data_IF_290768365165
#
_entry.id   IF_290768365165
#
_cell.length_a   1.000
_cell.length_b   1.000
_cell.length_c   1.000
_cell.angle_alpha   90.00
_cell.angle_beta   90.00
_cell.angle_gamma   90.00
#
_symmetry.space_group_name_H-M   'P 1'
#
loop_
_entity.id
_entity.type
_entity.pdbx_description
1 polymer ?
#
# COMPACT_ATOMS: atom_id res chain seq x y z
N UNK A 1 7.36 -18.21 -2.38
CA UNK A 1 7.40 -18.30 -3.71
C UNK A 1 9.04 -18.44 -4.14
N UNK A 2 10.54 -18.59 -3.05
CA UNK A 2 11.57 -18.29 -3.44
C UNK A 2 12.19 -19.94 -3.07
N UNK A 3 11.76 -20.99 -2.11
CA UNK A 3 12.08 -21.85 -2.26
C UNK A 3 11.90 -22.84 -3.31
N UNK A 4 10.06 -22.51 -4.47
CA UNK A 4 9.85 -23.36 -5.33
C UNK A 4 11.03 -22.43 -6.50
N UNK A 5 11.10 -21.40 -6.80
CA UNK A 5 12.07 -20.56 -7.42
C UNK A 5 13.66 -21.38 -7.70
N UNK A 6 14.19 -21.48 -6.16
CA UNK A 6 15.59 -22.19 -6.11
C UNK A 6 15.19 -23.84 -6.38
N UNK A 7 14.45 -24.40 -6.04
CA UNK A 7 14.17 -26.03 -7.01
C UNK A 7 14.28 -25.79 -8.37
N UNK A 8 13.57 -25.18 -9.01
CA UNK A 8 13.81 -25.10 -10.57
C UNK A 8 15.01 -24.61 -10.95
N UNK A 9 16.10 -23.86 -10.58
CA UNK A 9 17.27 -23.57 -11.10
C UNK A 9 18.14 -24.22 -10.88
N UNK A 10 18.52 -25.46 -10.61
CA UNK A 10 19.17 -26.47 -10.68
C UNK A 10 20.34 -26.02 -9.38
N UNK A 11 19.84 -25.43 -8.74
CA UNK A 11 20.88 -25.17 -7.40
C UNK A 11 21.90 -23.90 -7.90
N UNK A 12 21.44 -23.29 -8.83
CA UNK A 12 21.88 -22.52 -9.00
C UNK A 12 22.23 -21.05 -7.63
N UNK A 13 23.22 -21.01 -7.14
CA UNK A 13 23.69 -20.02 -6.15
C UNK A 13 23.69 -18.67 -6.55
N UNK A 14 23.60 -18.50 -8.08
CA UNK A 14 23.91 -16.92 -8.25
C UNK A 14 22.13 -16.43 -8.03
N UNK A 15 21.67 -17.22 -9.15
CA UNK A 15 20.34 -17.03 -8.54
C UNK A 15 19.39 -16.87 -7.83
N UNK A 16 20.01 -17.44 -6.33
CA UNK A 16 18.97 -17.43 -5.36
C UNK A 16 20.25 -16.18 -4.79
N UNK A 17 21.19 -15.81 -5.16
CA UNK A 17 21.34 -14.41 -4.55
C UNK A 17 20.37 -13.33 -5.09
N UNK A 18 20.56 -13.45 -6.07
CA UNK A 18 19.49 -12.37 -6.93
C UNK A 18 18.23 -12.15 -6.45
N UNK A 19 17.86 -13.55 -5.90
CA UNK A 19 15.96 -13.50 -5.91
C UNK A 19 16.06 -13.17 -4.61
N UNK A 20 17.20 -13.51 -3.20
CA UNK A 20 17.31 -13.41 -1.65
C UNK A 20 17.56 -12.07 -1.59
N UNK A 21 18.47 -11.11 -2.22
CA UNK A 21 18.85 -9.79 -2.33
C UNK A 21 17.03 -9.06 -2.56
N UNK A 22 16.27 -9.27 -3.97
CA UNK A 22 15.19 -8.65 -4.51
C UNK A 22 13.97 -9.05 -2.81
N UNK A 23 14.19 -10.29 -2.19
CA UNK A 23 13.33 -10.19 -1.26
C UNK A 23 13.78 -9.56 0.20
N UNK A 24 14.51 -9.45 0.30
CA UNK A 24 15.33 -8.65 1.45
C UNK A 24 14.88 -7.24 0.89
N UNK A 25 15.15 -6.73 0.18
CA UNK A 25 14.78 -5.05 -0.53
C UNK A 25 13.66 -5.13 -0.04
N UNK A 26 12.55 -5.98 -0.48
CA UNK A 26 10.80 -5.91 -0.40
C UNK A 26 10.82 -5.87 1.47
N UNK A 27 10.97 -6.80 1.68
CA UNK A 27 11.12 -6.79 3.41
C UNK A 27 11.51 -5.83 4.08
N UNK A 28 12.59 -5.03 3.71
CA UNK A 28 13.02 -3.73 3.83
C UNK A 28 12.05 -2.52 3.71
N UNK A 29 11.73 -2.31 2.53
CA UNK A 29 10.69 -1.61 2.33
C UNK A 29 9.04 -1.34 3.00
N UNK A 30 8.66 -2.85 3.13
CA UNK A 30 7.62 -2.95 3.97
C UNK A 30 7.85 -2.50 5.72
N UNK A 31 8.77 -3.30 5.98
CA UNK A 31 9.33 -2.64 7.35
C UNK A 31 9.64 -1.11 7.61
N UNK A 32 10.33 -0.07 6.74
CA UNK A 32 10.64 1.24 6.45
C UNK A 32 9.06 1.18 6.51
N UNK A 33 7.91 1.06 5.72
CA UNK A 33 6.43 1.51 5.78
C UNK A 33 6.12 1.18 7.02
N UNK A 34 6.39 0.51 7.62
CA UNK A 34 5.59 0.40 8.91
C UNK A 34 5.71 1.04 10.16
N UNK A 35 7.45 1.13 9.75
CA UNK A 35 8.12 1.70 10.98
C UNK A 35 8.60 3.04 11.44
N UNK A 36 8.03 3.93 10.00
CA UNK A 36 8.29 4.89 9.78
C UNK A 36 7.03 6.16 10.60
N UNK A 37 7.07 6.29 11.19
CA UNK A 37 6.44 6.89 12.71
C UNK A 37 4.86 7.29 11.57
N UNK A 38 3.95 6.21 12.02
CA UNK A 38 2.83 6.53 11.66
C UNK A 38 2.21 7.50 13.53
N UNK A 39 2.34 8.72 12.55
CA UNK A 39 1.50 9.15 13.68
C UNK A 39 -0.14 8.81 14.03
N UNK A 40 -0.24 8.68 15.01
CA UNK A 40 -1.80 7.82 15.80
C UNK A 40 -2.37 9.28 15.92
N UNK A 41 -3.67 9.14 15.54
CA UNK A 41 -4.24 10.34 15.11
C UNK A 41 -4.87 10.89 16.54
N UNK A 42 -5.13 12.07 16.73
CA UNK A 42 -5.48 12.74 18.68
C UNK A 42 -6.68 11.80 18.89
N UNK A 43 -7.24 11.29 19.87
CA UNK A 43 -7.99 10.69 20.62
C UNK A 43 -9.04 11.17 20.64
N UNK A 44 -9.39 11.99 20.23
CA UNK A 44 -10.93 13.44 20.13
C UNK A 44 -11.67 12.42 18.82
N UNK A 45 -10.61 12.31 17.66
CA UNK A 45 -11.49 11.14 16.79
C UNK A 45 -11.96 9.71 16.98
N UNK A 46 -11.23 9.53 17.55
CA UNK A 46 -11.69 8.04 18.52
C UNK A 46 -13.04 8.17 19.28
N UNK A 47 -12.94 9.27 20.18
CA UNK A 47 -14.14 9.64 20.68
C UNK A 47 -15.64 10.13 19.68
N UNK A 48 -15.27 10.61 18.38
CA UNK A 48 -16.43 11.11 17.73
C UNK A 48 -17.08 9.75 16.67
N UNK A 49 -16.39 8.38 16.45
CA UNK A 49 -16.66 7.56 15.82
C UNK A 49 -17.44 6.44 16.79
N UNK A 50 -17.52 6.69 17.59
CA UNK A 50 -18.73 5.85 19.68
C UNK A 50 -17.48 4.51 19.59
N UNK A 51 -15.99 4.47 19.45
CA UNK A 51 -15.13 3.39 19.53
C UNK A 51 -15.61 2.03 18.87
N UNK A 52 -16.23 2.01 17.98
CA UNK A 52 -16.03 0.51 17.08
C UNK A 52 -15.12 0.42 16.09
N UNK A 53 -14.13 0.95 16.17
CA UNK A 53 -13.15 0.72 15.01
C UNK A 53 -11.76 1.48 15.27
N UNK A 54 -10.43 0.79 15.26
CA UNK A 54 -8.96 1.06 15.12
C UNK A 54 -8.77 1.48 13.40
N UNK A 55 -9.54 2.25 12.62
CA UNK A 55 -9.14 2.71 11.83
C UNK A 55 -8.12 3.71 11.41
N UNK A 56 -6.83 3.61 10.94
CA UNK A 56 -6.20 4.87 10.44
C UNK A 56 -6.78 5.65 9.67
N UNK A 57 -6.97 6.87 9.84
CA UNK A 57 -6.93 8.07 9.71
C UNK A 57 -6.53 8.37 8.02
N UNK A 58 -6.79 7.48 7.27
CA UNK A 58 -6.89 7.44 5.96
C UNK A 58 -7.27 8.84 5.38
N UNK A 59 -7.54 9.68 5.64
CA UNK A 59 -8.10 11.23 5.11
C UNK A 59 -6.44 12.13 4.88
N UNK A 60 -5.75 11.97 5.49
CA UNK A 60 -4.94 12.10 4.72
C UNK A 60 -4.24 11.48 3.80
N UNK A 61 -4.19 12.55 2.43
CA UNK A 61 -3.60 11.70 1.05
C UNK A 61 -1.97 11.23 1.27
N UNK A 62 -1.44 11.49 1.81
CA UNK A 62 -0.04 11.36 2.47
C UNK A 62 0.02 9.58 2.82
N UNK A 63 -1.30 8.96 3.79
CA UNK A 63 -1.50 7.65 4.19
C UNK A 63 -1.65 7.02 3.12
N UNK A 64 -2.41 7.41 2.19
CA UNK A 64 -2.72 6.67 1.05
C UNK A 64 -1.55 6.42 -0.06
N UNK A 65 -0.86 7.22 -0.16
CA UNK A 65 0.55 7.14 -0.95
C UNK A 65 1.74 6.49 -0.65
N UNK A 66 1.66 6.61 0.74
CA UNK A 66 2.41 5.27 1.28
C UNK A 66 2.22 4.10 1.12
N UNK A 67 0.57 3.89 1.58
CA UNK A 67 0.08 2.23 0.76
C UNK A 67 0.28 1.82 -0.61
N UNK A 68 -0.54 2.53 -1.27
CA UNK A 68 0.06 3.07 -2.94
C UNK A 68 1.48 2.46 -3.21
N UNK A 69 2.70 3.32 -2.45
CA UNK A 69 3.65 3.21 -2.76
C UNK A 69 4.54 0.76 -2.27
N UNK A 70 3.87 1.04 -1.53
CA UNK A 70 3.71 -0.28 -0.74
C UNK A 70 3.66 -1.54 -1.84
N UNK A 71 1.91 -1.10 -1.77
CA UNK A 71 1.52 -1.97 -2.91
C UNK A 71 2.40 -2.41 -4.65
N UNK A 72 2.43 -0.84 -5.00
CA UNK A 72 3.67 -0.68 -6.19
C UNK A 72 5.22 -1.44 -6.27
N UNK A 73 5.84 -1.46 -4.99
CA UNK A 73 7.25 -2.07 -4.63
C UNK A 73 6.98 -3.68 -4.95
N UNK A 74 5.57 -4.42 -4.11
CA UNK A 74 5.10 -5.62 -4.65
C UNK A 74 4.90 -6.22 -5.79
N UNK A 75 4.15 -5.24 -6.61
CA UNK A 75 4.03 -5.48 -7.92
C UNK A 75 5.40 -5.26 -9.13
N UNK A 76 6.10 -4.57 -9.14
CA UNK A 76 7.58 -4.20 -9.16
C UNK A 76 8.36 -5.20 -8.65
N UNK A 77 8.79 -6.26 -7.56
CA UNK A 77 9.16 -6.98 -7.09
C UNK A 77 8.87 -8.55 -7.97
N UNK A 78 7.25 -8.45 -7.89
CA UNK A 78 7.03 -9.76 -8.43
C UNK A 78 7.46 -9.53 -9.91
N UNK A 79 7.26 -8.36 -10.60
CA UNK A 79 7.49 -8.45 -12.13
C UNK A 79 9.08 -8.89 -12.41
N UNK A 80 9.75 -8.33 -11.69
CA UNK A 80 11.21 -8.66 -11.78
C UNK A 80 11.75 -10.03 -11.13
N UNK A 81 11.04 -10.61 -10.43
CA UNK A 81 10.99 -11.67 -10.21
C UNK A 81 10.84 -12.65 -11.56
N UNK A 82 9.61 -12.52 -12.16
CA UNK A 82 9.38 -13.02 -13.22
C UNK A 82 10.42 -12.64 -14.49
N UNK A 83 10.59 -11.46 -14.97
CA UNK A 83 11.36 -11.48 -16.19
C UNK A 83 12.74 -11.80 -15.66
N UNK A 84 13.33 -12.07 -14.63
CA UNK A 84 14.66 -12.76 -14.64
C UNK A 84 14.22 -14.49 -14.92
N UNK A 85 13.20 -14.91 -14.03
CA UNK A 85 12.98 -16.40 -14.19
C UNK A 85 12.68 -16.52 -16.11
N UNK A 86 12.04 -15.75 -16.43
CA UNK A 86 11.56 -15.92 -18.23
C UNK A 86 13.10 -15.85 -19.14
N UNK A 87 13.43 -14.86 -18.59
CA UNK A 87 15.35 -14.29 -18.74
C UNK A 87 15.85 -15.57 -18.86
N UNK A 88 16.16 -16.21 -17.60
CA UNK A 88 16.91 -17.60 -17.71
C UNK A 88 16.23 -18.49 -18.31
N UNK A 89 14.92 -18.95 -18.60
CA UNK A 89 14.48 -19.93 -19.27
C UNK A 89 14.59 -19.60 -20.79
N UNK A 90 14.51 -18.70 -20.91
CA UNK A 90 14.77 -18.18 -22.68
C UNK A 90 16.17 -18.36 -22.70
N UNK A 91 17.28 -17.99 -21.91
CA UNK A 91 18.55 -18.26 -22.36
C UNK A 91 19.11 -19.46 -21.79
N UNK A 92 18.35 -20.31 -21.29
CA UNK A 92 19.00 -21.92 -21.03
C UNK A 92 18.30 -22.88 -21.59
N UNK A 93 17.12 -22.44 -22.69
CA UNK A 93 16.62 -23.36 -23.57
C UNK A 93 17.60 -23.37 -24.89
N UNK A 94 18.44 -22.84 -24.67
CA UNK A 94 19.24 -23.17 -25.94
C UNK A 94 20.20 -24.25 -25.76
N UNK A 95 20.12 -25.12 -24.88
CA UNK A 95 21.19 -26.23 -24.15
C UNK A 95 20.37 -27.25 -23.97
N UNK A 96 18.95 -27.58 -23.89
CA UNK A 96 18.46 -28.43 -23.40
C UNK A 96 16.85 -29.03 -23.02
N UNK A 97 16.57 -29.86 -23.98
CA UNK A 97 15.20 -30.98 -23.97
C UNK A 97 14.32 -30.86 -22.47
N UNK A 98 13.56 -29.87 -22.41
CA UNK A 98 12.73 -29.86 -20.99
C UNK A 98 11.72 -29.13 -21.25
N UNK A 99 10.86 -30.01 -21.94
CA UNK A 99 9.31 -29.96 -21.93
C UNK A 99 8.59 -29.47 -20.57
N UNK A 100 9.44 -29.77 -18.90
CA UNK A 100 8.47 -30.28 -17.65
C UNK A 100 8.65 -28.82 -17.42
N UNK A 101 10.31 -28.19 -17.85
CA UNK A 101 10.37 -26.58 -17.58
C UNK A 101 9.23 -25.60 -18.14
N UNK A 102 9.09 -26.04 -19.59
CA UNK A 102 8.07 -24.89 -19.91
C UNK A 102 6.57 -24.94 -19.67
N UNK A 103 5.95 -26.16 -19.31
CA UNK A 103 4.98 -26.45 -18.66
C UNK A 103 4.64 -25.64 -17.35
N UNK A 104 5.61 -25.53 -16.42
CA UNK A 104 5.52 -24.87 -15.28
C UNK A 104 6.04 -23.45 -15.55
N UNK A 105 6.67 -22.95 -16.16
CA UNK A 105 6.80 -21.83 -16.84
C UNK A 105 5.50 -20.94 -17.23
N UNK A 106 4.93 -21.78 -17.80
CA UNK A 106 3.62 -20.87 -18.43
C UNK A 106 2.42 -21.32 -17.38
N UNK A 107 2.48 -21.91 -16.44
CA UNK A 107 1.80 -22.42 -15.48
C UNK A 107 2.31 -20.66 -14.63
N UNK A 108 3.34 -20.81 -14.41
CA UNK A 108 4.01 -19.68 -13.38
C UNK A 108 3.67 -18.48 -14.15
N UNK A 109 3.59 -18.14 -14.93
CA UNK A 109 2.92 -17.00 -16.24
C UNK A 109 1.85 -16.93 -16.39
N UNK A 110 0.70 -17.81 -15.92
CA UNK A 110 -0.43 -17.56 -15.94
C UNK A 110 -1.35 -17.05 -14.46
N UNK A 111 -0.25 -17.62 -13.89
CA UNK A 111 -0.68 -17.07 -12.55
C UNK A 111 0.04 -15.74 -11.91
N UNK A 112 0.73 -15.13 -12.35
CA UNK A 112 1.33 -14.02 -12.12
C UNK A 112 0.40 -12.94 -13.16
N UNK A 113 -0.07 -13.44 -14.51
CA UNK A 113 -0.70 -12.20 -15.59
C UNK A 113 -2.28 -12.72 -14.32
N UNK A 114 -2.43 -13.12 -13.66
CA UNK A 114 -3.89 -13.27 -12.83
C UNK A 114 -3.56 -12.26 -11.71
N UNK A 115 -2.49 -12.58 -11.20
CA UNK A 115 -2.26 -11.52 -9.78
C UNK A 115 -2.19 -10.52 -10.34
N UNK A 116 -1.37 -9.64 -11.35
CA UNK A 116 -1.10 -8.78 -12.00
C UNK A 116 -3.07 -7.80 -12.68
N UNK A 117 -3.74 -8.49 -13.37
CA UNK A 117 -4.77 -8.37 -13.63
C UNK A 117 -5.85 -7.71 -12.06
N UNK A 118 -5.55 -8.80 -11.19
CA UNK A 118 -6.33 -8.53 -9.78
C UNK A 118 -5.31 -6.91 -9.29
N UNK A 119 -4.27 -6.95 -9.28
CA UNK A 119 -3.80 -5.69 -8.72
C UNK A 119 -3.69 -4.25 -9.53
N UNK A 120 -3.99 -4.54 -10.63
CA UNK A 120 -4.47 -3.21 -11.88
C UNK A 120 -5.83 -3.25 -11.23
N UNK A 121 -6.42 -4.20 -11.28
CA UNK A 121 -7.71 -3.95 -10.98
C UNK A 121 -8.22 -3.18 -9.01
N UNK A 122 -7.47 -3.63 -8.43
CA UNK A 122 -7.42 -3.03 -7.05
C UNK A 122 -6.77 -1.72 -7.10
N UNK A 123 -6.00 -1.52 -8.11
CA UNK A 123 -5.31 -0.24 -8.33
C UNK A 123 -6.38 0.88 -8.51
N UNK A 124 -6.90 0.53 -9.53
CA UNK A 124 -7.98 1.30 -10.43
C UNK A 124 -9.20 1.57 -9.50
N UNK A 125 -9.79 0.79 -9.03
CA UNK A 125 -10.35 0.77 -7.58
C UNK A 125 -10.38 1.67 -6.75
N UNK A 126 -9.21 1.54 -5.93
CA UNK A 126 -8.72 2.70 -4.93
C UNK A 126 -8.25 3.72 -5.45
N UNK A 127 -8.02 4.15 -6.77
CA UNK A 127 -7.43 5.46 -7.17
C UNK A 127 -8.88 6.29 -7.57
N UNK A 128 -10.53 5.57 -7.80
CA UNK A 128 -11.14 5.60 -8.25
C UNK A 128 -11.80 5.92 -6.89
N UNK A 129 -12.22 5.52 -5.87
CA UNK A 129 -12.81 5.61 -4.89
C UNK A 129 -12.58 7.28 -3.82
N UNK A 130 -10.57 7.14 -3.84
CA UNK A 130 -10.29 8.50 -4.07
C UNK A 130 -10.90 9.35 -4.89
N UNK A 131 -11.02 9.58 -6.24
CA UNK A 131 -11.87 10.85 -6.79
C UNK A 131 -12.66 11.02 -6.63
N UNK A 132 -13.69 9.94 -6.45
CA UNK A 132 -15.25 9.55 -6.19
C UNK A 132 -15.03 10.83 -4.76
N UNK A 133 -14.10 10.47 -3.79
CA UNK A 133 -14.16 11.08 -2.17
C UNK A 133 -14.18 12.83 -2.41
N UNK A 134 -13.08 13.22 -3.34
CA UNK A 134 -12.65 14.30 -3.46
C UNK A 134 -13.56 14.87 -4.46
N UNK A 135 -15.03 14.62 -5.18
CA UNK A 135 -15.72 15.05 -5.70
C UNK A 135 -16.85 15.49 -5.14
N UNK A 136 -17.12 14.73 -3.56
CA UNK A 136 -18.31 14.68 -2.89
C UNK A 136 -17.82 15.84 -2.06
N UNK A 137 -18.71 17.08 -2.46
CA UNK A 137 -18.58 18.26 -1.21
C UNK A 137 -19.50 18.01 -0.45
N UNK A 138 -18.65 17.82 0.90
CA UNK A 138 -19.12 17.93 2.04
C UNK A 138 -20.72 17.90 2.71
N UNK A 139 -21.49 17.09 2.45
CA UNK A 139 -22.79 16.94 2.95
C UNK A 139 -22.83 18.21 4.12
N UNK A 140 -23.64 19.10 4.29
CA UNK A 140 -24.42 19.89 5.27
C UNK A 140 -24.39 19.23 6.68
N UNK A 141 -24.85 18.24 7.07
CA UNK A 141 -24.43 17.66 8.12
C UNK A 141 -22.83 16.99 8.50
N UNK A 142 -22.00 17.11 7.77
CA UNK A 142 -20.96 16.79 8.25
C UNK A 142 -20.28 18.32 8.33
N UNK A 143 -20.75 19.02 7.44
CA UNK A 143 -20.07 21.10 7.72
C UNK A 143 -20.71 21.24 8.97
N UNK A 144 -21.83 21.09 9.61
CA UNK A 144 -22.55 21.44 10.95
C UNK A 144 -21.62 20.66 11.95
N UNK A 145 -21.60 19.85 11.63
CA UNK A 145 -20.40 18.76 12.72
C UNK A 145 -19.39 19.07 13.09
N UNK A 146 -18.59 19.61 12.18
CA UNK A 146 -17.73 20.36 12.48
C UNK A 146 -17.13 21.81 12.71
N UNK A 147 -18.58 22.62 12.51
CA UNK A 147 -19.03 23.91 13.09
C UNK A 147 -18.72 23.47 14.70
N UNK A 148 -19.91 22.70 15.27
CA UNK A 148 -20.29 22.20 16.64
C UNK A 148 -19.12 22.00 17.43
N UNK A 149 -18.00 21.22 16.76
CA UNK A 149 -16.57 20.86 17.35
C UNK A 149 -15.88 22.03 17.49
N UNK A 150 -16.30 23.25 16.49
CA UNK A 150 -15.22 24.24 16.92
C UNK A 150 -15.55 25.07 17.77
N UNK A 151 -17.27 25.38 17.95
CA UNK A 151 -17.76 25.74 19.27
C UNK A 151 -17.57 25.50 20.77
N UNK A 152 -17.26 24.07 20.50
CA UNK A 152 -17.48 23.49 22.12
C UNK A 152 -16.13 23.82 22.57
N UNK A 153 -14.97 23.43 21.29
CA UNK A 153 -13.31 23.53 22.32
C UNK A 153 -13.15 25.54 22.23
N UNK A 154 -13.40 26.11 21.38
CA UNK A 154 -13.88 27.90 22.11
C UNK A 154 -14.72 28.12 23.46
N UNK A 155 -15.53 26.77 23.80
CA UNK A 155 -15.59 27.18 25.09
C UNK A 155 -15.29 26.58 25.88
N UNK A 156 -14.62 25.49 25.69
CA UNK A 156 -13.91 25.20 27.08
C UNK A 156 -12.09 25.77 27.13
N UNK A 157 -12.19 26.79 26.63
CA UNK A 157 -10.98 28.22 26.93
C UNK A 157 -11.22 28.08 28.52
N UNK A 158 -10.08 28.17 29.29
CA UNK A 158 -10.97 28.50 30.38
C UNK A 158 -11.25 30.11 30.71
N UNK A 159 -11.53 30.40 31.62
CA UNK A 159 -12.13 31.62 31.50
C UNK A 159 -11.27 33.09 32.03
N UNK A 160 -10.36 32.98 31.38
CA UNK A 160 -8.71 33.61 31.49
C UNK A 160 -8.29 34.94 30.35
N UNK A 161 -8.89 35.13 29.85
CA UNK A 161 -8.73 36.27 28.71
C UNK A 161 -9.98 36.92 27.89
N UNK A 162 -10.57 37.98 27.95
CA UNK A 162 -11.56 39.15 27.94
C UNK A 162 -11.07 39.40 26.58
N UNK A 163 -12.04 38.86 25.45
CA UNK A 163 -11.94 39.47 24.04
C UNK A 163 -12.72 41.13 23.81
N UNK A 164 -11.45 41.99 24.17
CA UNK A 164 -11.76 42.85 24.76
C UNK A 164 -12.15 43.83 22.98
N UNK A 165 -13.45 43.81 22.86
CA UNK A 165 -13.77 44.28 21.53
C UNK A 165 -13.03 45.70 21.53
N UNK A 166 -12.25 46.45 21.06
CA UNK A 166 -11.78 48.04 20.90
C UNK A 166 -12.83 48.51 19.74
N UNK A 167 -13.74 49.74 20.47
CA UNK A 167 -14.37 50.21 19.08
C UNK A 167 -13.32 51.25 18.52
N UNK A 168 -13.67 51.38 17.17
CA UNK A 168 -12.84 51.92 16.42
C UNK A 168 -13.12 53.70 16.51
#
# INVERSE_FOLDING_TARGET
MLMRAYAFTGRNRRVLVLLGTGYLSLVGVDIWVFCTRVEIPPPILYMVLNGTGCFPNYGAGVMGLRIGYSMLAAILMDLLSLVVVVVYCVKSKWKRDVSLARYFVSQGLTAFAFVMVINIATAITYFRILDLRNQVTPTDTVLARRHSCIVDEALDLPPGDSWVIKPA
#
